data_IF_218980435250
#
_entry.id   IF_218980435250
#
_cell.length_a   1.000
_cell.length_b   1.000
_cell.length_c   1.000
_cell.angle_alpha   90.00
_cell.angle_beta   90.00
_cell.angle_gamma   90.00
#
_symmetry.space_group_name_H-M   'P 1'
#
loop_
_entity.id
_entity.type
_entity.pdbx_description
1 polymer ?
#
# COMPACT_ATOMS: atom_id res chain seq x y z
N UNK A 1 6.56 -16.57 30.52
CA UNK A 1 6.57 -16.16 29.52
C UNK A 1 7.96 -14.91 29.75
N UNK A 2 9.03 -14.90 29.05
CA UNK A 2 10.01 -14.18 28.95
C UNK A 2 9.71 -13.16 27.42
N UNK A 3 10.94 -12.16 27.55
CA UNK A 3 10.52 -11.60 26.52
C UNK A 3 11.69 -12.01 25.61
N UNK A 4 11.22 -12.00 24.07
CA UNK A 4 12.29 -12.92 23.31
C UNK A 4 13.47 -12.19 22.30
N UNK A 5 13.42 -10.50 22.69
CA UNK A 5 14.09 -9.93 22.16
C UNK A 5 13.75 -8.54 22.63
N UNK A 6 14.47 -7.27 22.51
CA UNK A 6 14.79 -6.13 23.35
C UNK A 6 15.18 -5.10 21.95
N UNK A 7 13.64 -4.35 21.66
CA UNK A 7 13.77 -3.15 20.23
C UNK A 7 14.76 -2.20 20.39
N UNK A 8 15.55 -1.55 19.83
CA UNK A 8 15.90 -0.11 20.04
C UNK A 8 16.16 0.43 18.57
N UNK A 9 15.39 1.62 18.69
CA UNK A 9 16.19 2.14 17.20
C UNK A 9 16.79 3.74 17.87
N UNK A 10 17.47 4.19 16.89
CA UNK A 10 18.12 5.38 16.69
C UNK A 10 17.81 6.02 15.11
N UNK A 11 17.10 7.23 15.54
CA UNK A 11 16.77 8.23 14.41
C UNK A 11 17.87 9.41 14.08
N UNK A 12 18.71 9.79 12.99
CA UNK A 12 19.49 10.78 12.60
C UNK A 12 19.11 10.94 11.40
N UNK A 13 19.68 12.55 11.22
CA UNK A 13 19.59 13.07 9.66
C UNK A 13 20.78 13.52 8.83
N UNK A 14 21.10 13.00 7.69
CA UNK A 14 22.46 13.72 7.19
C UNK A 14 22.06 14.28 5.79
N UNK A 15 23.35 14.73 5.10
CA UNK A 15 23.04 15.67 3.99
C UNK A 15 22.20 15.01 2.30
N UNK A 16 22.03 13.53 3.07
CA UNK A 16 21.37 12.62 1.61
C UNK A 16 19.85 12.39 2.63
N UNK A 17 19.28 12.36 3.58
CA UNK A 17 18.14 12.60 3.78
C UNK A 17 17.77 11.92 5.66
N UNK A 18 16.71 11.48 5.71
CA UNK A 18 16.43 10.81 7.18
C UNK A 18 17.39 8.81 7.38
N UNK A 19 17.45 8.93 8.44
CA UNK A 19 17.89 7.20 8.59
C UNK A 19 17.46 6.96 9.78
N UNK A 20 17.41 5.76 10.02
CA UNK A 20 16.27 4.80 11.15
C UNK A 20 17.42 3.85 11.43
N UNK A 21 18.10 3.14 11.90
CA UNK A 21 18.74 1.95 12.67
C UNK A 21 17.85 1.57 13.66
N UNK A 22 17.41 0.13 12.99
CA UNK A 22 16.95 -0.78 14.34
C UNK A 22 17.95 -1.17 14.25
N UNK A 23 17.37 -1.63 15.89
CA UNK A 23 18.42 -2.83 16.22
C UNK A 23 17.65 -4.01 17.48
N UNK A 24 17.78 -5.11 17.32
CA UNK A 24 17.17 -6.23 18.05
C UNK A 24 18.81 -6.86 18.99
N UNK A 25 18.19 -7.31 20.07
CA UNK A 25 19.15 -7.97 21.04
C UNK A 25 18.43 -9.35 22.01
N UNK A 26 18.96 -9.94 22.01
CA UNK A 26 19.23 -11.17 22.73
C UNK A 26 18.53 -10.25 23.87
N UNK A 27 17.83 -10.72 25.00
CA UNK A 27 17.45 -9.95 26.57
C UNK A 27 18.36 -10.44 27.22
N UNK A 28 18.65 -12.13 27.27
CA UNK A 28 19.66 -13.05 27.81
C UNK A 28 21.21 -13.13 28.17
N UNK A 29 21.51 -12.64 26.67
CA UNK A 29 23.09 -12.52 26.56
C UNK A 29 23.47 -10.94 25.80
N UNK A 30 22.51 -10.17 25.48
CA UNK A 30 22.86 -9.36 24.81
C UNK A 30 23.19 -9.34 23.25
N UNK A 31 22.60 -10.67 22.52
CA UNK A 31 23.64 -10.66 21.21
C UNK A 31 22.45 -10.03 20.06
N UNK A 32 23.33 -9.12 19.43
CA UNK A 32 22.77 -8.67 18.23
C UNK A 32 21.73 -10.06 17.35
N UNK A 33 20.23 -9.62 17.44
CA UNK A 33 19.74 -10.47 16.70
C UNK A 33 19.16 -10.23 15.24
N UNK A 34 19.51 -8.39 15.14
CA UNK A 34 19.08 -7.85 13.89
C UNK A 34 19.94 -6.21 14.19
N UNK A 35 20.36 -5.26 13.66
CA UNK A 35 20.75 -4.15 13.27
C UNK A 35 20.85 -3.79 12.03
N UNK A 36 20.56 -2.97 11.77
CA UNK A 36 19.90 -2.39 9.99
C UNK A 36 19.62 -0.87 10.23
N UNK A 37 20.32 -0.64 8.78
CA UNK A 37 20.32 0.75 8.68
C UNK A 37 19.12 1.04 7.97
N UNK A 38 18.20 2.30 7.86
CA UNK A 38 16.92 2.33 6.50
C UNK A 38 17.35 3.58 6.48
N UNK A 39 16.82 4.35 5.38
CA UNK A 39 17.67 5.42 4.61
C UNK A 39 16.55 6.18 3.72
N UNK A 40 15.97 7.08 3.14
CA UNK A 40 14.57 7.96 3.03
C UNK A 40 14.93 9.12 2.67
N UNK A 41 14.76 10.05 1.37
CA UNK A 41 14.60 11.58 1.25
C UNK A 41 12.86 12.28 1.48
N UNK A 42 12.12 10.97 1.51
CA UNK A 42 11.03 11.63 1.88
C UNK A 42 10.40 10.82 3.30
N UNK A 43 9.32 10.31 3.59
CA UNK A 43 8.41 10.83 4.81
C UNK A 43 9.17 9.43 5.42
N UNK A 44 9.50 9.92 6.80
CA UNK A 44 9.99 9.06 7.60
C UNK A 44 9.46 7.92 8.48
N UNK A 45 7.81 8.21 8.56
CA UNK A 45 7.23 6.47 8.86
C UNK A 45 7.88 5.88 8.04
N UNK A 46 8.02 5.62 6.71
CA UNK A 46 8.33 4.58 5.70
C UNK A 46 9.89 4.31 6.56
N UNK A 47 10.68 4.05 6.98
CA UNK A 47 11.73 3.77 7.55
C UNK A 47 10.84 2.70 8.82
N UNK A 48 9.95 3.24 9.60
CA UNK A 48 9.62 2.55 10.52
C UNK A 48 8.77 0.96 9.94
N UNK A 49 8.21 1.68 8.96
CA UNK A 49 7.05 0.34 8.45
C UNK A 49 8.24 -0.40 7.78
N UNK A 50 9.54 -0.19 7.00
CA UNK A 50 10.36 -0.85 6.90
C UNK A 50 10.95 -1.90 8.22
N UNK A 51 11.54 -1.44 9.08
CA UNK A 51 11.81 -1.60 10.47
C UNK A 51 10.80 -3.15 10.74
N UNK A 52 9.48 -2.54 10.76
CA UNK A 52 8.50 -3.02 11.51
C UNK A 52 8.24 -4.50 10.48
N UNK A 53 8.76 -4.41 9.51
CA UNK A 53 8.47 -5.74 8.29
C UNK A 53 9.79 -6.94 8.53
N UNK A 54 10.85 -6.61 8.60
CA UNK A 54 12.04 -6.80 9.09
C UNK A 54 11.95 -7.49 10.63
N UNK A 55 11.14 -6.97 11.40
CA UNK A 55 10.69 -7.34 13.07
C UNK A 55 10.15 -8.47 12.91
N UNK A 56 8.75 -8.70 11.61
CA UNK A 56 7.80 -9.58 11.45
C UNK A 56 8.29 -10.67 10.76
N UNK A 57 9.20 -10.77 10.00
CA UNK A 57 10.16 -11.52 9.65
C UNK A 57 11.43 -11.88 10.34
N UNK A 58 11.82 -11.37 11.20
CA UNK A 58 12.96 -12.02 12.52
C UNK A 58 12.35 -12.85 13.34
N UNK A 59 11.10 -12.72 13.67
CA UNK A 59 10.25 -13.18 14.90
C UNK A 59 9.13 -14.49 14.26
N UNK A 60 8.52 -14.11 13.73
CA UNK A 60 7.82 -14.72 13.07
C UNK A 60 7.60 -15.44 11.45
N UNK A 61 8.95 -15.69 11.02
CA UNK A 61 9.27 -15.97 9.42
C UNK A 61 8.25 -15.22 8.21
N UNK A 62 7.27 -14.16 8.88
CA UNK A 62 6.17 -13.47 8.24
C UNK A 62 6.55 -12.47 7.47
N UNK A 63 6.57 -12.25 5.73
CA UNK A 63 6.99 -11.19 5.12
C UNK A 63 5.79 -10.07 5.81
N UNK A 64 6.37 -9.00 6.66
CA UNK A 64 5.83 -7.61 6.73
C UNK A 64 4.97 -7.45 5.97
N UNK A 65 3.80 -6.75 6.16
CA UNK A 65 2.67 -5.94 5.96
C UNK A 65 2.74 -4.88 5.85
N UNK A 66 4.07 -4.20 6.74
CA UNK A 66 4.09 -2.57 7.02
C UNK A 66 3.94 -1.32 5.96
N UNK A 67 4.94 -2.20 5.11
CA UNK A 67 5.03 -1.06 3.65
C UNK A 67 3.76 -1.31 2.30
N UNK A 68 2.65 -2.19 2.99
CA UNK A 68 1.87 -2.17 1.92
C UNK A 68 0.39 -1.44 1.61
N UNK A 69 -0.17 -1.16 0.69
CA UNK A 69 -1.11 -0.40 0.59
C UNK A 69 -2.52 -0.92 0.31
N UNK A 70 -3.60 -0.19 0.75
CA UNK A 70 -5.00 -0.68 0.64
C UNK A 70 -5.35 0.25 -1.11
N UNK A 71 -6.42 -0.51 -1.60
CA UNK A 71 -7.52 -0.07 -2.64
C UNK A 71 -8.63 -0.21 -2.45
N UNK A 72 -9.33 0.79 -2.42
CA UNK A 72 -11.04 0.87 -2.46
C UNK A 72 -11.57 1.22 -2.92
N UNK A 73 -13.35 1.12 -2.86
CA UNK A 73 -13.97 2.26 -3.58
C UNK A 73 -14.60 3.21 -2.26
N UNK A 74 -14.62 4.02 -2.60
CA UNK A 74 -15.46 5.12 -1.34
C UNK A 74 -16.04 5.51 -2.17
N UNK A 75 -17.30 5.80 -1.00
CA UNK A 75 -18.25 6.41 -1.59
C UNK A 75 -18.43 8.17 -1.07
N UNK A 76 -18.94 8.86 -2.09
CA UNK A 76 -18.66 10.23 -1.61
C UNK A 76 -20.21 10.82 -1.92
N UNK A 77 -19.92 12.27 -1.75
CA UNK A 77 -21.39 12.91 -2.07
C UNK A 77 -22.09 12.28 -3.11
N UNK A 78 -21.40 12.32 -4.42
CA UNK A 78 -22.11 12.63 -5.47
C UNK A 78 -21.78 10.97 -6.26
N UNK A 79 -20.92 10.24 -5.68
CA UNK A 79 -20.46 9.00 -6.46
C UNK A 79 -19.69 8.08 -5.52
N UNK A 80 -19.28 7.24 -6.68
CA UNK A 80 -17.88 6.11 -6.15
C UNK A 80 -16.80 6.65 -6.53
N UNK A 81 -15.55 6.76 -6.02
CA UNK A 81 -14.32 6.71 -6.51
C UNK A 81 -13.20 5.73 -6.18
N UNK A 82 -12.22 5.25 -6.52
CA UNK A 82 -11.36 4.76 -6.11
C UNK A 82 -10.41 5.56 -5.63
N UNK A 83 -9.60 4.98 -4.22
CA UNK A 83 -8.90 5.59 -3.32
C UNK A 83 -8.22 4.30 -2.83
N UNK A 84 -6.43 5.25 -2.62
CA UNK A 84 -5.45 4.26 -1.83
C UNK A 84 -4.89 4.80 -0.61
N UNK A 85 -4.68 3.92 0.54
CA UNK A 85 -4.02 4.22 1.65
C UNK A 85 -3.03 3.61 2.14
N UNK A 86 -2.28 3.72 2.73
CA UNK A 86 -1.28 2.72 3.65
C UNK A 86 -1.87 1.56 4.72
N UNK A 87 -1.26 0.89 4.94
CA UNK A 87 -2.13 -0.61 5.54
C UNK A 87 -2.75 -0.25 7.00
N UNK A 88 -2.06 0.68 7.94
CA UNK A 88 -2.39 1.49 9.05
C UNK A 88 -3.53 2.84 8.76
N UNK A 89 -4.11 2.94 7.74
CA UNK A 89 -5.02 3.92 7.17
C UNK A 89 -4.30 5.24 7.12
N UNK A 90 -3.54 5.90 6.70
CA UNK A 90 -2.65 6.89 6.88
C UNK A 90 -2.45 7.18 5.21
N UNK A 91 -1.75 8.38 4.66
CA UNK A 91 -1.93 8.72 3.48
C UNK A 91 -2.98 8.45 2.39
N UNK A 92 -4.53 8.76 2.91
CA UNK A 92 -5.78 8.61 2.26
C UNK A 92 -5.50 9.07 0.67
N UNK A 93 -5.47 8.83 -0.11
CA UNK A 93 -5.76 9.58 -1.50
C UNK A 93 -7.11 9.16 -2.46
N UNK A 94 -7.50 10.10 -2.93
CA UNK A 94 -8.54 9.95 -3.88
C UNK A 94 -7.65 9.67 -5.36
N UNK A 95 -8.26 8.79 -5.89
CA UNK A 95 -7.32 8.78 -7.09
C UNK A 95 -8.34 9.06 -8.41
N UNK A 96 -9.63 8.90 -8.40
CA UNK A 96 -10.79 9.31 -9.24
C UNK A 96 -11.89 10.34 -8.66
N UNK A 97 -12.44 11.15 -9.76
CA UNK A 97 -12.89 11.98 -9.39
C UNK A 97 -14.04 12.24 -10.48
N UNK A 98 -14.73 10.68 -10.68
CA UNK A 98 -15.53 10.55 -12.14
C UNK A 98 -17.25 10.75 -11.04
N UNK A 99 -17.42 11.17 -10.17
CA UNK A 99 -18.97 10.87 -9.53
C UNK A 99 -19.90 9.12 -10.35
N UNK A 100 -19.54 8.61 -10.82
CA UNK A 100 -19.83 7.28 -11.26
C UNK A 100 -19.57 6.21 -10.14
N UNK A 101 -20.68 4.75 -10.71
CA UNK A 101 -20.46 3.39 -10.10
C UNK A 101 -18.83 3.36 -10.56
N UNK A 102 -17.89 2.72 -9.50
CA UNK A 102 -17.10 1.89 -9.75
C UNK A 102 -17.15 0.83 -9.05
N UNK A 103 -16.18 -0.67 -8.63
CA UNK A 103 -16.10 -1.42 -7.44
C UNK A 103 -15.52 -2.09 -8.10
N UNK A 104 -14.95 -3.19 -7.22
CA UNK A 104 -13.67 -4.22 -7.49
C UNK A 104 -12.48 -4.12 -7.73
N UNK A 105 -12.00 -3.08 -6.93
CA UNK A 105 -10.60 -2.53 -7.41
C UNK A 105 -9.77 -3.72 -6.81
N UNK A 106 -8.26 -3.56 -8.07
CA UNK A 106 -7.35 -4.90 -7.60
C UNK A 106 -5.98 -4.65 -8.40
N UNK A 107 -5.08 -4.54 -7.31
CA UNK A 107 -3.39 -4.65 -7.59
C UNK A 107 -3.28 -5.57 -8.78
N UNK A 108 -2.47 -4.77 -9.38
CA UNK A 108 -1.30 -5.17 -10.38
C UNK A 108 -0.23 -5.81 -9.30
N UNK A 109 -0.02 -7.20 -9.74
CA UNK A 109 1.34 -7.96 -8.77
C UNK A 109 2.78 -7.02 -8.63
N UNK A 110 2.90 -6.31 -9.16
CA UNK A 110 3.91 -5.11 -9.38
C UNK A 110 3.57 -3.94 -8.46
N UNK A 111 2.06 -3.40 -8.34
CA UNK A 111 2.25 -2.80 -7.38
C UNK A 111 1.91 -1.58 -8.23
N UNK A 112 2.21 -1.84 -9.39
CA UNK A 112 2.28 -0.53 -10.39
C UNK A 112 1.03 0.32 -10.66
N UNK A 113 0.06 -0.78 -10.75
CA UNK A 113 -1.49 -0.66 -11.37
C UNK A 113 -2.47 -1.04 -10.68
N UNK A 114 -3.33 -0.33 -10.22
CA UNK A 114 -4.82 -0.94 -9.73
C UNK A 114 -6.08 -1.03 -11.44
N UNK A 115 -6.48 -2.54 -11.24
CA UNK A 115 -7.75 -2.87 -12.27
C UNK A 115 -8.97 -2.34 -11.54
N UNK A 116 -9.81 -1.71 -12.17
CA UNK A 116 -11.17 -1.77 -11.47
C UNK A 116 -12.47 -1.50 -12.44
N UNK A 117 -13.40 -1.99 -11.85
CA UNK A 117 -14.37 -1.49 -13.13
C UNK A 117 -15.53 -0.35 -12.58
N UNK A 118 -15.55 0.46 -14.18
CA UNK A 118 -16.94 1.47 -14.13
C UNK A 118 -17.42 2.30 -15.04
N UNK A 119 -18.47 2.88 -14.51
CA UNK A 119 -19.27 3.66 -15.64
C UNK A 119 -18.88 4.59 -16.12
N UNK A 120 -17.79 5.12 -16.05
CA UNK A 120 -17.55 6.23 -16.47
C UNK A 120 -17.97 6.92 -17.92
N UNK A 121 -18.62 5.80 -18.70
CA UNK A 121 -18.53 5.54 -20.00
C UNK A 121 -20.42 5.39 -20.52
N UNK A 122 -20.92 5.51 -19.10
CA UNK A 122 -22.26 4.89 -19.62
C UNK A 122 -22.34 3.68 -19.20
N UNK A 123 -21.83 2.73 -19.92
CA UNK A 123 -21.48 1.40 -20.03
C UNK A 123 -20.43 0.65 -18.71
N UNK A 124 -20.73 -0.44 -18.13
CA UNK A 124 -19.28 -1.03 -17.55
C UNK A 124 -18.13 -1.57 -18.38
N UNK A 125 -17.13 -1.11 -17.38
CA UNK A 125 -15.71 -1.23 -18.03
C UNK A 125 -14.60 -1.18 -17.34
N UNK A 126 -13.98 -2.44 -17.68
CA UNK A 126 -12.89 -2.82 -16.90
C UNK A 126 -11.67 -1.30 -17.33
N UNK A 127 -11.31 -0.93 -16.47
CA UNK A 127 -9.85 0.35 -16.61
C UNK A 127 -8.96 -0.09 -15.47
N UNK A 128 -7.58 0.00 -16.35
CA UNK A 128 -6.68 0.41 -15.68
C UNK A 128 -6.27 1.49 -15.18
N UNK A 129 -5.40 1.61 -14.41
CA UNK A 129 -5.22 3.12 -13.67
C UNK A 129 -3.51 3.04 -13.25
N UNK A 130 -2.99 3.79 -14.18
CA UNK A 130 -1.17 3.56 -13.59
C UNK A 130 -0.93 4.88 -12.49
N UNK A 131 -0.17 4.40 -11.74
CA UNK A 131 -0.15 5.17 -10.11
C UNK A 131 1.13 5.89 -10.30
N UNK A 132 1.90 6.09 -11.54
CA UNK A 132 3.16 6.80 -11.35
C UNK A 132 2.04 7.88 -12.27
N UNK A 133 1.86 7.92 -13.28
CA UNK A 133 1.39 8.70 -14.12
C UNK A 133 -0.33 9.79 -14.02
N UNK A 134 -1.00 8.44 -12.82
CA UNK A 134 -2.28 8.85 -12.94
C UNK A 134 -3.36 8.74 -14.13
N UNK A 135 -2.59 8.05 -15.45
CA UNK A 135 -3.11 7.82 -16.76
C UNK A 135 -4.31 6.42 -15.96
N UNK A 136 -5.14 6.36 -17.23
CA UNK A 136 -6.74 5.15 -17.05
C UNK A 136 -6.49 5.09 -18.52
N UNK A 137 -6.43 3.70 -18.78
CA UNK A 137 -6.74 3.13 -19.95
C UNK A 137 -8.12 1.77 -19.92
N UNK A 138 -8.91 2.30 -21.08
CA UNK A 138 -9.34 1.09 -21.01
C UNK A 138 -8.86 -0.40 -21.57
N UNK A 139 -9.25 -1.23 -20.45
CA UNK A 139 -8.24 -2.62 -20.91
C UNK A 139 -9.38 -3.73 -21.74
N UNK A 140 -11.04 -3.40 -21.05
CA UNK A 140 -11.90 -3.97 -21.40
C UNK A 140 -13.35 -3.20 -21.79
N UNK A 141 -13.83 -3.50 -22.40
CA UNK A 141 -15.35 -2.44 -22.44
C UNK A 141 -16.43 -3.69 -23.41
N UNK A 142 -17.77 -4.10 -22.34
CA UNK A 142 -18.30 -4.56 -22.76
C UNK A 142 -19.64 -3.81 -23.38
N UNK A 143 -19.75 -3.94 -24.32
CA UNK A 143 -20.19 -3.59 -25.68
C UNK A 143 -21.67 -4.66 -25.56
N UNK A 144 -22.39 -4.25 -25.16
CA UNK A 144 -23.79 -4.73 -25.17
C UNK A 144 -24.32 -5.60 -24.25
N UNK A 145 -25.00 -5.35 -23.14
CA UNK A 145 -25.94 -6.11 -22.13
C UNK A 145 -27.32 -6.51 -22.93
N UNK A 146 -26.67 -7.86 -23.46
CA UNK A 146 -27.97 -8.96 -24.26
C UNK A 146 -28.39 -9.69 -23.86
N UNK A 147 -29.22 -9.09 -22.28
CA UNK A 147 -29.09 -10.16 -21.81
C UNK A 147 -30.63 -10.62 -21.88
N UNK A 148 -31.13 -10.24 -23.31
CA UNK A 148 -32.26 -11.11 -24.02
C UNK A 148 -32.16 -12.63 -24.59
N UNK A 149 -33.25 -13.41 -23.64
CA UNK A 149 -33.36 -14.76 -24.27
C UNK A 149 -33.43 -14.41 -25.81
N UNK A 150 -33.38 -15.03 -26.28
CA UNK A 150 -34.59 -15.65 -27.66
C UNK A 150 -35.31 -16.75 -27.52
#
# INVERSE_FOLDING_TARGET
MGAEGVVGTQFFLDGTGSHLRGTVRDPLNGSVLLDKTYSTKGPVRILVHKFVDDLLFQFAGIRGLAESRIAFIGKNRRGYDLYTMDFDGENLHRMTYDNVLAFNPTWSPDKSRIVYVTYLHGEPQIMDYDLSSGRRHILFGFSGLNITPQ
#
